data_IF_025526576272
#
_entry.id   IF_025526576272
#
_cell.length_a   1.000
_cell.length_b   1.000
_cell.length_c   1.000
_cell.angle_alpha   90.00
_cell.angle_beta   90.00
_cell.angle_gamma   90.00
#
_symmetry.space_group_name_H-M   'P 1'
#
loop_
_entity.id
_entity.type
_entity.pdbx_description
1 polymer ?
#
# COMPACT_ATOMS: atom_id res chain seq x y z
N UNK A 1 9.61 15.83 21.62
CA UNK A 1 9.31 15.69 21.01
C UNK A 1 10.00 14.39 19.63
N UNK A 2 9.20 13.41 19.57
CA UNK A 2 10.36 12.39 18.57
C UNK A 2 10.16 12.97 17.04
N UNK A 3 11.53 13.46 16.48
CA UNK A 3 11.25 13.21 15.14
C UNK A 3 10.38 12.70 14.20
N UNK A 4 9.73 12.46 13.24
CA UNK A 4 9.35 11.70 12.44
C UNK A 4 10.18 11.17 11.19
N UNK A 5 9.71 10.10 10.94
CA UNK A 5 10.85 9.04 10.29
C UNK A 5 11.43 9.93 9.05
N UNK A 6 10.14 10.44 8.28
CA UNK A 6 10.20 10.74 6.67
C UNK A 6 10.78 12.24 6.92
N UNK A 7 11.62 12.76 8.62
CA UNK A 7 12.43 13.69 8.36
C UNK A 7 14.06 13.41 8.98
N UNK A 8 14.10 11.83 9.16
CA UNK A 8 15.22 11.29 9.55
C UNK A 8 15.86 9.97 8.85
N UNK A 9 17.11 10.72 8.08
CA UNK A 9 17.28 10.05 6.44
C UNK A 9 17.78 8.77 7.35
N UNK A 10 18.62 8.69 8.09
CA UNK A 10 19.02 7.11 8.48
C UNK A 10 18.02 6.08 8.82
N UNK A 11 16.45 6.21 8.86
CA UNK A 11 15.66 5.57 8.93
C UNK A 11 14.95 5.63 7.47
N UNK A 12 15.56 4.21 6.98
CA UNK A 12 15.36 4.24 5.37
C UNK A 12 13.77 2.90 5.28
N UNK A 13 13.85 2.24 6.53
CA UNK A 13 12.59 1.67 6.05
C UNK A 13 11.90 1.05 8.14
N UNK A 14 11.21 0.62 8.59
CA UNK A 14 10.83 0.14 9.39
C UNK A 14 10.21 -1.42 9.15
N UNK A 15 10.77 -2.63 10.09
CA UNK A 15 10.02 -3.94 9.21
C UNK A 15 9.54 -4.52 8.28
N UNK A 16 10.45 -3.35 7.43
CA UNK A 16 10.41 -4.53 5.86
C UNK A 16 10.85 -5.85 5.93
N UNK A 17 11.15 -6.73 5.26
CA UNK A 17 11.73 -7.87 5.00
C UNK A 17 12.66 -8.01 4.22
N UNK A 18 13.99 -8.91 4.20
CA UNK A 18 15.04 -8.49 3.77
C UNK A 18 14.75 -8.87 2.21
N UNK A 19 15.06 -7.88 1.11
CA UNK A 19 15.26 -8.04 -0.25
C UNK A 19 15.66 -9.77 -0.43
N UNK A 20 14.63 -10.04 -1.75
CA UNK A 20 14.69 -10.92 -2.73
C UNK A 20 14.32 -10.95 -3.79
N UNK A 21 14.54 -12.33 -4.45
CA UNK A 21 13.81 -12.41 -5.81
C UNK A 21 12.30 -12.37 -5.70
N UNK A 22 11.30 -12.35 -6.76
CA UNK A 22 10.24 -12.23 -6.86
C UNK A 22 9.38 -13.94 -6.73
N UNK A 23 8.33 -14.11 -5.56
CA UNK A 23 8.25 -15.05 -4.82
C UNK A 23 6.78 -15.40 -5.04
N UNK A 24 6.02 -16.26 -6.31
CA UNK A 24 4.62 -16.25 -6.13
C UNK A 24 3.52 -17.28 -5.64
N UNK A 25 4.95 -18.42 -5.86
CA UNK A 25 4.51 -19.71 -5.30
C UNK A 25 3.77 -20.32 -6.07
N UNK A 26 4.26 -22.06 -6.10
CA UNK A 26 2.94 -22.20 -7.52
C UNK A 26 2.23 -23.77 -6.54
N UNK A 27 1.45 -24.19 -6.98
CA UNK A 27 1.01 -25.46 -6.30
C UNK A 27 1.92 -26.50 -7.32
N UNK A 28 2.05 -26.31 -8.47
CA UNK A 28 2.97 -27.35 -9.44
C UNK A 28 4.26 -26.76 -10.22
N UNK A 29 4.99 -27.63 -10.87
CA UNK A 29 5.74 -27.41 -11.89
C UNK A 29 4.70 -26.37 -13.23
N UNK A 30 3.57 -27.15 -13.76
CA UNK A 30 3.07 -27.04 -14.79
C UNK A 30 2.67 -25.73 -14.47
N UNK A 31 1.64 -25.13 -13.55
CA UNK A 31 1.35 -24.15 -12.78
C UNK A 31 2.43 -23.05 -12.79
N UNK A 32 3.72 -23.50 -12.49
CA UNK A 32 5.17 -22.48 -12.32
C UNK A 32 5.64 -22.01 -13.83
N UNK A 33 5.75 -23.25 -14.54
CA UNK A 33 5.78 -22.70 -16.27
C UNK A 33 4.55 -21.74 -16.79
N UNK A 34 3.76 -22.26 -16.73
CA UNK A 34 2.37 -21.41 -16.42
C UNK A 34 2.41 -19.73 -16.45
N UNK A 35 2.92 -19.60 -15.30
CA UNK A 35 3.03 -18.46 -14.56
C UNK A 35 1.44 -18.34 -13.88
N UNK A 36 0.86 -19.17 -13.58
CA UNK A 36 -0.45 -18.72 -12.91
C UNK A 36 -0.85 -19.39 -11.28
N UNK A 37 -1.11 -18.74 -10.60
CA UNK A 37 -1.20 -19.34 -8.82
C UNK A 37 -1.84 -18.80 -8.10
N UNK A 38 -2.39 -19.40 -7.79
CA UNK A 38 -3.52 -18.83 -6.60
C UNK A 38 -3.59 -17.98 -5.33
N UNK A 39 -2.60 -18.11 -5.11
CA UNK A 39 -1.81 -17.35 -4.01
C UNK A 39 -1.08 -15.95 -4.10
N UNK A 40 -2.09 -15.23 -4.71
CA UNK A 40 -1.62 -14.10 -5.44
C UNK A 40 -2.92 -13.55 -5.42
N UNK A 41 -3.20 -12.26 -4.98
CA UNK A 41 -4.35 -11.54 -5.03
C UNK A 41 -3.89 -10.11 -5.30
N UNK A 42 -4.09 -9.70 -6.77
CA UNK A 42 -4.17 -8.46 -7.32
C UNK A 42 -5.11 -7.38 -6.00
N UNK A 43 -4.45 -6.07 -5.70
CA UNK A 43 -5.22 -4.99 -5.14
C UNK A 43 -5.14 -3.91 -5.70
N UNK A 44 -5.26 -3.67 -7.10
CA UNK A 44 -5.97 -3.03 -7.96
C UNK A 44 -7.19 -2.80 -7.81
N UNK A 45 -7.67 -1.60 -8.34
CA UNK A 45 -8.76 -0.97 -8.68
C UNK A 45 -9.19 0.29 -7.89
N UNK A 46 -10.30 0.26 -7.56
CA UNK A 46 -10.63 1.79 -6.63
C UNK A 46 -10.78 1.64 -5.06
N UNK A 47 -9.96 3.14 -4.67
CA UNK A 47 -9.65 3.30 -3.50
C UNK A 47 -10.23 4.36 -2.98
N UNK A 48 -10.49 4.47 -1.96
CA UNK A 48 -11.06 5.75 -1.37
C UNK A 48 -10.10 6.78 -0.93
N UNK A 49 -9.49 8.15 -1.40
CA UNK A 49 -8.87 8.72 -0.68
C UNK A 49 -9.09 10.43 -0.47
N UNK A 50 -8.04 10.76 0.04
CA UNK A 50 -8.45 12.15 0.47
C UNK A 50 -6.80 12.81 0.23
N UNK A 51 -6.53 13.93 -0.74
CA UNK A 51 -6.01 14.80 -0.44
C UNK A 51 -6.12 15.70 0.66
N UNK A 52 -4.69 16.17 0.75
CA UNK A 52 -4.41 17.01 2.67
C UNK A 52 -3.42 17.74 2.25
N UNK A 53 -3.56 19.32 2.40
CA UNK A 53 -1.98 20.38 2.38
C UNK A 53 -1.25 20.12 3.33
N UNK A 54 -1.45 19.15 4.08
CA UNK A 54 0.32 19.13 5.22
C UNK A 54 -0.16 17.98 6.12
N UNK A 55 0.60 16.99 6.38
CA UNK A 55 0.13 15.65 7.05
C UNK A 55 -0.25 15.63 8.15
N UNK A 56 -0.23 16.79 8.89
CA UNK A 56 -0.94 17.34 10.11
C UNK A 56 -2.59 17.47 9.83
N UNK A 57 -3.12 17.34 9.05
CA UNK A 57 -4.72 17.55 8.40
C UNK A 57 -5.19 16.17 8.01
N UNK A 58 -4.12 15.35 8.45
CA UNK A 58 -5.16 14.02 7.90
C UNK A 58 -5.47 13.19 9.82
N UNK A 59 -6.47 12.83 9.04
CA UNK A 59 -7.34 12.26 10.37
C UNK A 59 -6.57 11.27 11.16
N UNK A 60 -5.83 11.17 12.38
CA UNK A 60 -5.15 10.38 13.17
C UNK A 60 -6.05 9.07 13.38
N UNK A 61 -6.53 8.73 12.98
CA UNK A 61 -7.57 7.54 13.03
C UNK A 61 -8.04 7.23 11.91
N UNK A 62 -7.56 7.28 10.86
CA UNK A 62 -7.80 6.94 9.62
C UNK A 62 -7.67 5.31 9.07
N UNK A 63 -6.77 4.71 9.93
CA UNK A 63 -6.55 3.76 10.00
C UNK A 63 -6.82 2.56 10.55
N UNK A 64 -8.07 2.71 11.87
CA UNK A 64 -8.98 2.00 12.24
C UNK A 64 -10.06 1.38 11.14
N UNK A 65 -10.14 0.10 11.07
CA UNK A 65 -11.00 -0.50 10.58
C UNK A 65 -12.35 0.33 10.77
N UNK A 66 -12.57 0.71 11.95
CA UNK A 66 -14.30 1.36 11.93
C UNK A 66 -14.41 2.98 11.39
N UNK A 67 -13.24 3.18 11.22
CA UNK A 67 -13.26 4.86 10.53
C UNK A 67 -14.48 5.11 9.40
N UNK A 68 -15.32 5.93 9.44
CA UNK A 68 -15.74 6.44 8.63
C UNK A 68 -15.46 7.15 7.47
N UNK A 69 -14.98 6.48 6.30
CA UNK A 69 -14.13 7.16 4.85
C UNK A 69 -15.12 7.61 3.99
N UNK A 70 -16.45 7.58 4.39
CA UNK A 70 -17.59 7.77 3.34
C UNK A 70 -17.27 9.55 2.59
N UNK A 71 -16.94 10.36 3.16
CA UNK A 71 -17.29 11.77 2.58
C UNK A 71 -15.87 11.84 1.38
N UNK A 72 -14.67 10.45 1.31
CA UNK A 72 -13.60 10.78 0.38
C UNK A 72 -13.73 10.54 -1.05
N UNK A 73 -13.40 10.86 -1.78
CA UNK A 73 -13.46 10.69 -2.84
C UNK A 73 -12.81 8.94 -3.73
N UNK A 74 -13.13 8.71 -4.13
CA UNK A 74 -12.85 7.62 -5.09
C UNK A 74 -11.12 7.68 -6.25
N UNK A 75 -10.34 7.00 -6.15
CA UNK A 75 -8.98 7.28 -6.93
C UNK A 75 -9.09 5.54 -7.59
N UNK A 76 -8.50 5.56 -8.87
CA UNK A 76 -7.84 4.54 -9.72
C UNK A 76 -6.62 4.15 -9.00
N UNK A 77 -6.05 2.86 -8.72
CA UNK A 77 -4.93 2.33 -8.08
C UNK A 77 -4.25 1.43 -9.43
N UNK A 78 -3.12 1.51 -9.71
CA UNK A 78 -2.39 2.35 -9.68
C UNK A 78 -2.21 3.62 -10.48
N UNK A 79 -2.18 4.74 -10.36
CA UNK A 79 -2.57 6.01 -11.18
C UNK A 79 -1.61 7.36 -10.43
N UNK A 80 -1.41 8.16 -11.35
CA UNK A 80 -0.95 9.50 -10.38
C UNK A 80 -1.76 10.54 -9.91
N UNK A 81 -1.86 10.83 -9.22
CA UNK A 81 -3.01 11.53 -8.24
C UNK A 81 -3.44 12.85 -9.24
N UNK A 82 -2.25 13.63 -10.07
CA UNK A 82 -2.34 15.25 -10.44
C UNK A 82 -2.92 14.27 -11.99
N UNK A 83 -3.14 13.53 -12.21
CA UNK A 83 -3.38 13.10 -13.40
C UNK A 83 -4.85 12.76 -13.99
#
# INVERSE_FOLDING_TARGET
MTTPDWLTPSVIHRQREPAHVPLAGYPDAAAALAGKTPWVRPLDGTWRFLLVGTPEQAPGDMHQPAFDDGAWCDIAVPSTWQM
#
